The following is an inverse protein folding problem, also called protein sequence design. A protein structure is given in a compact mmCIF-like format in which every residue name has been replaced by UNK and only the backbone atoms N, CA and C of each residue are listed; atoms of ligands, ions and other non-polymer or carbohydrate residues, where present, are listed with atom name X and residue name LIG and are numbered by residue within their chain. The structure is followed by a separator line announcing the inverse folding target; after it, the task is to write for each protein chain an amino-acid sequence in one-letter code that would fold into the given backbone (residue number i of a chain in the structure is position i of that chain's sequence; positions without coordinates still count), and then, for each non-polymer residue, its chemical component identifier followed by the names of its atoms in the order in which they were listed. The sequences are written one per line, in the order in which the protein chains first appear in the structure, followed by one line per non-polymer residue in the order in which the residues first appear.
data_IF_919895995891
#
_entry.id   IF_919895995891
#
_cell.length_a   1.000
_cell.length_b   1.000
_cell.length_c   1.000
_cell.angle_alpha   90.00
_cell.angle_beta   90.00
_cell.angle_gamma   90.00
#
_symmetry.space_group_name_H-M   'P 1'
#
loop_
_entity.id
_entity.type
_entity.pdbx_description
1 polymer ?
#
# COMPACT_ATOMS: atom_id res chain seq x y z
N UNK A 1 5.65 -49.46 -42.93
CA UNK A 1 5.82 -48.88 -42.25
C UNK A 1 5.62 -47.67 -41.12
N UNK A 2 5.87 -47.94 -40.34
CA UNK A 2 5.53 -46.94 -38.64
C UNK A 2 5.17 -48.00 -37.69
N UNK A 3 5.85 -48.41 -36.48
CA UNK A 3 5.68 -49.06 -35.39
C UNK A 3 5.32 -47.67 -34.53
N UNK A 4 4.09 -48.70 -33.71
CA UNK A 4 3.67 -47.01 -32.57
C UNK A 4 4.35 -48.09 -31.14
N UNK A 5 5.13 -47.19 -30.91
CA UNK A 5 5.99 -46.99 -29.91
C UNK A 5 5.42 -47.74 -28.16
N UNK A 6 5.46 -48.27 -27.88
CA UNK A 6 5.16 -48.85 -26.27
C UNK A 6 5.72 -47.41 -25.42
N UNK A 7 5.41 -46.61 -24.26
CA UNK A 7 5.48 -46.33 -22.96
C UNK A 7 4.00 -46.26 -22.67
N UNK A 8 3.74 -46.43 -21.17
CA UNK A 8 4.20 -45.90 -19.95
C UNK A 8 3.72 -46.86 -19.28
N UNK A 9 4.82 -47.48 -18.11
CA UNK A 9 4.90 -48.08 -16.81
C UNK A 9 4.16 -47.00 -15.91
N UNK A 10 2.95 -47.38 -15.38
CA UNK A 10 2.51 -46.10 -14.29
C UNK A 10 3.24 -46.73 -12.80
N UNK A 11 4.22 -45.99 -12.35
CA UNK A 11 4.63 -47.00 -11.18
C UNK A 11 3.95 -45.91 -10.21
N UNK A 12 3.05 -46.60 -9.34
CA UNK A 12 2.25 -45.75 -8.38
C UNK A 12 3.10 -45.42 -6.61
N UNK A 13 3.44 -44.63 -6.73
CA UNK A 13 4.36 -43.77 -5.78
C UNK A 13 3.90 -43.91 -4.32
N UNK A 14 4.05 -44.93 -2.73
CA UNK A 14 3.20 -44.72 -1.71
C UNK A 14 3.84 -43.38 -1.10
N UNK A 15 2.85 -42.85 -0.56
CA UNK A 15 2.80 -41.97 -0.22
C UNK A 15 3.38 -42.09 1.88
N UNK A 16 4.44 -41.56 2.01
CA UNK A 16 4.72 -41.68 3.14
C UNK A 16 4.36 -40.83 4.38
N UNK A 17 3.77 -41.33 5.52
CA UNK A 17 3.04 -40.98 6.26
C UNK A 17 3.58 -39.75 7.13
N UNK A 18 2.78 -38.15 7.32
CA UNK A 18 2.45 -38.07 8.77
C UNK A 18 3.87 -37.16 9.25
N UNK A 19 4.15 -35.84 8.58
CA UNK A 19 5.05 -34.80 9.03
C UNK A 19 4.36 -33.83 10.05
N UNK A 20 4.40 -34.38 11.96
CA UNK A 20 3.34 -33.29 12.71
C UNK A 20 3.94 -31.95 12.41
N UNK A 21 3.17 -31.37 11.99
CA UNK A 21 2.78 -29.83 12.50
C UNK A 21 3.72 -28.90 14.10
N UNK A 22 5.31 -28.71 13.58
CA UNK A 22 4.78 -27.79 15.22
C UNK A 22 4.39 -26.58 14.62
N UNK A 23 3.22 -26.90 15.79
CA UNK A 23 2.29 -25.06 15.88
C UNK A 23 2.80 -24.60 17.04
N UNK A 24 3.41 -23.49 16.24
CA UNK A 24 4.44 -22.38 16.69
C UNK A 24 3.20 -21.18 17.72
N UNK A 25 3.17 -21.12 18.91
CA UNK A 25 2.05 -20.18 19.40
C UNK A 25 2.79 -18.80 18.42
N UNK A 26 1.69 -18.55 17.49
CA UNK A 26 1.48 -17.04 16.90
C UNK A 26 1.66 -16.05 18.17
N UNK A 27 2.92 -15.66 18.70
CA UNK A 27 3.32 -14.88 19.62
C UNK A 27 2.65 -13.34 18.99
N UNK A 28 1.37 -12.93 19.69
CA UNK A 28 0.23 -11.94 19.32
C UNK A 28 1.53 -10.69 20.10
N UNK A 29 1.99 -9.89 19.53
CA UNK A 29 2.73 -8.50 19.87
C UNK A 29 1.40 -7.61 19.84
N UNK A 30 0.74 -7.14 20.80
CA UNK A 30 -0.19 -6.19 21.02
C UNK A 30 0.99 -4.90 20.68
N UNK A 31 0.90 -4.17 19.73
CA UNK A 31 2.13 -3.05 19.64
C UNK A 31 0.79 -1.92 20.43
N UNK A 32 1.05 -1.35 21.40
CA UNK A 32 0.49 -0.23 21.70
C UNK A 32 1.07 0.88 20.43
N UNK A 33 0.25 1.04 19.09
CA UNK A 33 0.43 1.77 18.33
C UNK A 33 0.48 3.38 18.84
N UNK A 34 1.80 4.31 19.39
CA UNK A 34 1.45 5.43 19.76
C UNK A 34 0.89 6.13 18.85
N UNK A 35 -0.07 7.38 18.75
CA UNK A 35 -0.53 8.20 17.88
C UNK A 35 0.24 9.12 17.45
N UNK A 36 1.46 9.01 17.78
CA UNK A 36 2.47 10.44 17.11
C UNK A 36 2.51 10.86 16.46
N UNK A 37 2.57 11.53 15.47
CA UNK A 37 2.29 12.39 14.29
C UNK A 37 3.93 12.04 13.73
N UNK A 38 4.65 11.14 13.14
CA UNK A 38 6.14 11.45 13.05
C UNK A 38 6.73 12.75 12.00
N UNK A 39 8.14 13.12 11.83
CA UNK A 39 8.95 13.78 11.30
C UNK A 39 8.42 14.20 9.89
N UNK A 40 8.19 13.01 9.37
CA UNK A 40 7.80 12.47 7.78
C UNK A 40 6.32 12.69 7.69
N UNK A 41 5.68 12.75 8.72
CA UNK A 41 3.80 12.78 7.86
C UNK A 41 3.89 14.29 8.11
N UNK A 42 4.85 15.12 8.98
CA UNK A 42 4.48 16.48 9.20
C UNK A 42 5.09 17.16 7.34
N UNK A 43 6.19 16.80 7.26
CA UNK A 43 6.67 17.56 6.02
C UNK A 43 6.01 16.84 4.95
N UNK A 44 5.35 15.90 4.89
CA UNK A 44 4.27 15.81 3.69
C UNK A 44 3.00 16.45 3.71
N UNK A 45 2.69 16.33 5.23
CA UNK A 45 1.43 17.32 5.61
C UNK A 45 1.70 18.80 4.88
N UNK A 46 2.66 19.73 4.95
CA UNK A 46 3.30 20.81 5.06
C UNK A 46 2.85 21.22 3.29
N UNK A 47 3.76 20.03 2.63
CA UNK A 47 4.17 19.80 1.37
C UNK A 47 3.22 20.56 0.17
N UNK A 48 1.91 18.93 1.36
CA UNK A 48 0.49 18.73 0.32
C UNK A 48 -0.29 20.48 0.27
N UNK A 49 -0.53 20.46 1.53
CA UNK A 49 -1.24 21.64 2.35
C UNK A 49 -0.65 23.10 1.54
N UNK A 50 0.68 23.38 1.16
CA UNK A 50 1.11 24.30 0.48
C UNK A 50 0.71 24.70 -1.43
N UNK A 51 0.77 23.38 -1.87
CA UNK A 51 0.38 23.17 -2.93
C UNK A 51 -1.18 23.27 -3.46
N UNK A 52 -1.80 22.21 -2.44
CA UNK A 52 -3.13 21.90 -3.41
C UNK A 52 -4.11 22.70 -2.58
N UNK A 53 -3.86 23.17 -1.00
CA UNK A 53 -4.86 24.02 -0.26
C UNK A 53 -5.94 22.95 -0.17
N UNK A 54 -6.22 22.17 0.25
CA UNK A 54 -7.01 20.79 0.11
C UNK A 54 -8.43 20.93 1.59
N UNK A 55 -9.22 20.98 1.31
CA UNK A 55 -10.48 20.88 2.43
C UNK A 55 -10.09 20.23 3.68
N UNK A 56 -9.06 18.73 3.73
CA UNK A 56 -9.09 17.90 4.33
C UNK A 56 -7.67 17.50 3.96
N UNK A 57 -7.18 17.49 4.86
CA UNK A 57 -5.66 16.27 4.45
C UNK A 57 -5.34 15.52 5.66
N UNK A 58 -5.39 14.30 5.27
CA UNK A 58 -5.03 13.09 6.59
C UNK A 58 -3.85 12.32 6.31
N UNK A 59 -2.83 12.11 6.29
CA UNK A 59 -1.74 11.88 6.14
C UNK A 59 -1.11 10.98 7.25
N UNK A 60 -1.59 9.54 7.18
CA UNK A 60 -1.11 8.17 8.15
C UNK A 60 0.06 6.84 7.89
N UNK A 61 1.11 7.17 8.69
CA UNK A 61 2.01 6.06 8.13
C UNK A 61 1.48 4.16 8.91
N UNK A 62 1.29 3.91 7.60
CA UNK A 62 1.66 2.30 7.80
C UNK A 62 2.77 1.55 8.23
N UNK A 63 3.84 2.02 8.24
CA UNK A 63 4.97 1.06 8.46
C UNK A 63 5.25 1.13 9.57
N UNK A 64 4.35 1.61 10.92
CA UNK A 64 3.84 1.10 12.12
C UNK A 64 5.28 2.27 12.77
N UNK A 65 5.90 3.36 12.70
CA UNK A 65 6.87 4.32 12.82
C UNK A 65 7.99 4.20 12.49
N UNK A 66 8.22 3.49 11.05
CA UNK A 66 9.21 3.11 10.74
C UNK A 66 9.23 4.46 9.70
N UNK A 67 9.02 5.09 8.97
CA UNK A 67 8.62 5.88 8.03
C UNK A 67 8.88 5.78 6.80
N UNK A 68 8.30 4.49 6.55
CA UNK A 68 8.78 3.74 5.21
C UNK A 68 7.37 3.56 4.34
N UNK A 69 6.49 3.68 4.71
CA UNK A 69 5.08 3.27 3.81
C UNK A 69 4.41 4.60 4.26
N UNK A 70 3.61 5.20 3.89
CA UNK A 70 2.52 6.48 4.14
C UNK A 70 1.43 6.35 3.17
N UNK A 71 -0.33 6.65 3.92
CA UNK A 71 -1.52 6.52 3.29
C UNK A 71 -1.68 7.82 3.58
N UNK A 72 -1.81 8.50 2.15
CA UNK A 72 -1.96 10.28 1.90
C UNK A 72 -3.71 9.87 1.46
N UNK A 73 -4.84 10.86 2.50
CA UNK A 73 -6.04 10.80 2.02
C UNK A 73 -6.55 12.56 1.75
N UNK A 74 -6.74 12.87 0.53
CA UNK A 74 -6.86 14.68 0.03
C UNK A 74 -8.29 14.88 -0.26
N UNK A 75 -8.73 15.39 -0.02
CA UNK A 75 -10.29 15.99 -0.23
C UNK A 75 -9.80 17.70 -0.65
N UNK A 76 -10.08 17.52 -2.33
CA UNK A 76 -10.14 19.24 -2.84
C UNK A 76 -10.67 19.13 -3.61
N UNK A 77 -11.06 20.81 -4.29
CA UNK A 77 -11.86 20.83 -5.02
C UNK A 77 -10.83 20.70 -6.55
N UNK A 78 -9.86 20.85 -6.67
CA UNK A 78 -8.96 20.79 -7.85
C UNK A 78 -8.64 19.36 -8.42
N UNK A 79 -9.52 18.45 -7.71
CA UNK A 79 -9.76 17.24 -8.22
C UNK A 79 -11.07 17.27 -9.16
N UNK A 80 -11.85 17.89 -9.16
CA UNK A 80 -12.97 18.23 -9.96
C UNK A 80 -12.83 18.06 -11.29
N UNK A 81 -13.17 16.86 -12.13
CA UNK A 81 -13.24 16.48 -13.72
C UNK A 81 -11.61 15.81 -14.00
N UNK A 82 -10.70 15.49 -13.00
CA UNK A 82 -9.97 14.63 -13.35
C UNK A 82 -10.40 13.13 -13.08
N UNK A 83 -9.85 12.46 -13.81
CA UNK A 83 -10.01 10.89 -13.81
C UNK A 83 -8.57 10.75 -12.41
N UNK A 84 -9.53 9.65 -11.94
CA UNK A 84 -8.28 8.32 -10.85
C UNK A 84 -7.00 8.96 -11.46
N UNK A 85 -6.54 8.32 -11.91
CA UNK A 85 -4.87 8.31 -12.28
C UNK A 85 -4.89 9.82 -12.80
N UNK A 86 -5.47 10.97 -13.20
CA UNK A 86 -4.78 12.11 -13.64
C UNK A 86 -4.04 12.68 -12.39
N UNK A 87 -5.51 12.30 -10.93
CA UNK A 87 -5.15 12.89 -9.35
C UNK A 87 -4.02 12.27 -8.90
N UNK A 88 -4.03 10.71 -9.32
CA UNK A 88 -2.56 10.54 -8.17
C UNK A 88 -1.63 10.65 -8.88
N UNK A 89 -1.20 10.54 -10.23
CA UNK A 89 -0.47 11.15 -10.74
C UNK A 89 0.00 12.85 -10.61
N UNK A 90 -0.65 13.55 -10.71
CA UNK A 90 -0.88 15.35 -10.25
C UNK A 90 -0.18 14.97 -8.60
N UNK A 91 -0.66 14.25 -7.87
CA UNK A 91 -0.27 14.31 -5.94
C UNK A 91 1.29 13.53 -6.26
N UNK A 92 1.57 12.66 -6.84
CA UNK A 92 2.81 11.93 -6.87
C UNK A 92 3.84 13.09 -7.97
N UNK A 93 3.51 14.09 -8.17
CA UNK A 93 4.46 14.40 -9.09
C UNK A 93 4.86 16.15 -8.50
N UNK A 94 4.07 16.05 -7.66
CA UNK A 94 4.44 16.90 -6.25
C UNK A 94 5.33 16.66 -5.07
N UNK A 95 5.00 15.42 -4.94
CA UNK A 95 5.63 14.67 -4.27
C UNK A 95 7.04 13.50 -5.04
N UNK A 96 7.04 13.91 -5.70
CA UNK A 96 8.63 13.23 -6.87
C UNK A 96 9.56 13.10 -6.08
N UNK A 97 10.38 14.18 -5.40
CA UNK A 97 11.51 14.36 -4.82
C UNK A 97 11.62 13.80 -3.35
N UNK A 98 10.27 13.64 -2.61
CA UNK A 98 10.02 12.98 -1.75
C UNK A 98 10.16 11.54 -1.87
N UNK A 99 9.34 11.00 -2.65
CA UNK A 99 9.19 9.87 -2.96
C UNK A 99 10.52 8.78 -3.16
N UNK A 100 11.33 9.80 -3.34
CA UNK A 100 12.90 8.92 -3.67
C UNK A 100 13.10 8.26 -2.55
N UNK A 101 13.13 9.09 -1.84
CA UNK A 101 13.46 8.87 0.33
C UNK A 101 12.43 7.71 0.34
N UNK A 102 11.41 7.51 0.50
CA UNK A 102 10.29 6.76 0.68
C UNK A 102 9.77 5.21 -0.21
N UNK A 103 9.85 3.95 1.17
CA UNK A 103 9.79 2.56 0.30
C UNK A 103 8.10 2.43 -0.59
N UNK A 104 7.46 4.07 0.08
CA UNK A 104 6.12 3.74 -1.13
C UNK A 104 4.73 4.31 -0.08
N UNK A 105 3.78 5.06 -1.31
CA UNK A 105 2.57 5.61 -0.38
C UNK A 105 1.59 5.42 -1.30
N UNK A 106 0.56 5.60 -0.71
CA UNK A 106 -0.84 5.08 -1.30
C UNK A 106 -1.59 6.54 -1.23
N UNK A 107 -2.31 7.06 -2.15
CA UNK A 107 -3.08 8.32 -2.33
C UNK A 107 -4.48 8.38 -2.68
N UNK A 108 -5.01 8.43 -1.82
CA UNK A 108 -6.61 8.79 -1.49
C UNK A 108 -6.72 9.83 -2.13
N UNK A 109 -7.53 10.10 -3.64
CA UNK A 109 -8.18 11.57 -3.98
C UNK A 109 -9.54 11.48 -4.16
N UNK A 110 -10.37 12.41 -3.06
CA UNK A 110 -11.68 12.29 -3.30
C UNK A 110 -12.10 14.21 -3.33
N UNK A 111 -13.44 14.26 -4.18
CA UNK A 111 -13.74 15.58 -4.26
C UNK A 111 -14.95 15.38 -3.38
N UNK A 112 -14.63 16.94 -2.42
CA UNK A 112 -15.54 17.34 -1.53
C UNK A 112 -17.40 17.22 -2.31
N UNK A 113 -18.20 16.89 -1.54
CA UNK A 113 -19.41 17.13 -2.16
C UNK A 113 -20.28 18.73 -1.93
N UNK A 114 -20.71 18.97 -2.82
CA UNK A 114 -20.88 20.23 -2.89
C UNK A 114 -22.02 20.75 -1.64
N UNK A 115 -21.85 21.97 -1.05
CA UNK A 115 -22.07 21.70 -0.25
C UNK A 115 -23.34 22.40 -0.81
N UNK A 116 -24.55 21.36 -0.39
CA UNK A 116 -26.18 22.13 -0.67
C UNK A 116 -26.72 22.99 -0.07
#
# INVERSE_FOLDING_TARGET
MLPRLMFRSQTLRPRLAGVPALVMPRRMLTVTRTLFMTDGEQHIYDKLHGELQPTKLSVTDSSGGCGSMYVVEIEAECFRGLNRVKQTKMVNGLLKSELKDMHGMRVLCTVPPEKA
#
